data_IF_076345921711
#
_entry.id   IF_076345921711
#
_cell.length_a   1.000
_cell.length_b   1.000
_cell.length_c   1.000
_cell.angle_alpha   90.00
_cell.angle_beta   90.00
_cell.angle_gamma   90.00
#
_symmetry.space_group_name_H-M   'P 1'
#
loop_
_entity.id
_entity.type
_entity.pdbx_description
1 polymer ?
#
# COMPACT_ATOMS: atom_id res chain seq x y z
N UNK A 1 29.57 -31.74 14.12
CA UNK A 1 28.51 -31.41 15.18
C UNK A 1 28.37 -30.10 14.86
N UNK A 2 28.90 -29.56 16.32
CA UNK A 2 28.98 -28.08 16.49
C UNK A 2 29.03 -26.92 15.41
N UNK A 3 30.06 -27.28 14.67
CA UNK A 3 30.78 -25.81 14.06
C UNK A 3 30.24 -26.17 12.42
N UNK A 4 29.53 -26.98 12.11
CA UNK A 4 28.58 -27.44 10.75
C UNK A 4 27.71 -27.00 11.24
N UNK A 5 26.98 -27.14 11.99
CA UNK A 5 25.19 -26.44 12.67
C UNK A 5 25.41 -25.08 12.51
N UNK A 6 26.54 -24.16 13.08
CA UNK A 6 26.31 -22.90 13.40
C UNK A 6 26.95 -22.25 11.75
N UNK A 7 27.47 -23.15 10.81
CA UNK A 7 27.92 -22.57 9.46
C UNK A 7 26.51 -22.76 8.76
N UNK A 8 25.78 -24.24 8.96
CA UNK A 8 24.51 -24.09 7.99
C UNK A 8 23.73 -22.95 8.39
N UNK A 9 23.77 -22.58 9.78
CA UNK A 9 22.79 -21.65 10.29
C UNK A 9 23.32 -19.79 9.45
N UNK A 10 24.28 -20.09 9.29
CA UNK A 10 25.24 -18.30 8.36
C UNK A 10 24.77 -18.79 7.19
N UNK A 11 24.60 -19.50 6.61
CA UNK A 11 24.56 -19.55 4.88
C UNK A 11 22.90 -19.48 5.11
N UNK A 12 21.85 -20.39 6.19
CA UNK A 12 20.73 -19.92 5.89
C UNK A 12 19.77 -18.90 6.30
N UNK A 13 20.85 -18.02 7.27
CA UNK A 13 20.34 -16.66 7.77
C UNK A 13 20.57 -15.54 6.48
N UNK A 14 21.67 -16.03 5.53
CA UNK A 14 21.69 -15.17 4.54
C UNK A 14 20.93 -15.30 2.96
N UNK A 15 20.40 -16.63 3.25
CA UNK A 15 19.32 -17.12 2.11
C UNK A 15 17.86 -16.33 2.79
N UNK A 16 17.91 -16.28 4.15
CA UNK A 16 16.45 -15.36 3.98
C UNK A 16 16.57 -14.42 4.05
N UNK A 17 17.88 -12.92 4.55
CA UNK A 17 17.45 -12.17 3.72
C UNK A 17 17.60 -11.80 2.64
N UNK A 18 18.06 -12.27 1.64
CA UNK A 18 17.88 -12.44 0.30
C UNK A 18 16.97 -12.42 -0.34
N UNK A 19 15.69 -13.23 0.22
CA UNK A 19 14.56 -13.67 0.18
C UNK A 19 13.94 -12.33 0.53
N UNK A 20 14.28 -12.23 2.42
CA UNK A 20 13.72 -10.72 2.54
C UNK A 20 13.54 -9.36 1.55
N UNK A 21 14.70 -9.06 1.10
CA UNK A 21 14.95 -8.26 0.45
C UNK A 21 14.37 -8.52 -1.09
N UNK A 22 14.76 -9.47 -1.35
CA UNK A 22 13.45 -10.12 -3.00
C UNK A 22 12.43 -9.58 -2.91
N UNK A 23 11.52 -10.41 -1.65
CA UNK A 23 10.12 -9.69 -1.56
C UNK A 23 9.55 -8.62 -1.29
N UNK A 24 10.91 -7.55 -0.79
CA UNK A 24 10.25 -5.56 -0.90
C UNK A 24 10.34 -5.58 -2.02
N UNK A 25 11.52 -6.20 -2.92
CA UNK A 25 11.28 -5.22 -4.28
C UNK A 25 10.60 -5.81 -4.99
N UNK A 26 10.11 -6.89 -5.33
CA UNK A 26 8.58 -7.40 -5.78
C UNK A 26 7.45 -6.42 -5.34
N UNK A 27 7.38 -6.35 -3.89
CA UNK A 27 5.65 -5.31 -3.79
C UNK A 27 6.18 -4.06 -3.88
N UNK A 28 7.21 -3.32 -4.28
CA UNK A 28 7.62 -2.11 -4.74
C UNK A 28 7.36 -2.12 -5.79
N UNK A 29 8.29 -3.71 -7.17
CA UNK A 29 7.53 -3.43 -8.08
C UNK A 29 6.17 -3.29 -8.28
N UNK A 30 5.51 -4.34 -7.69
CA UNK A 30 3.84 -4.61 -8.07
C UNK A 30 3.02 -2.87 -7.18
N UNK A 31 3.69 -1.92 -6.45
CA UNK A 31 3.01 -0.95 -6.22
C UNK A 31 2.78 -0.29 -7.35
N UNK A 32 4.13 0.08 -8.00
CA UNK A 32 4.38 0.82 -9.37
C UNK A 32 3.22 0.69 -10.31
N UNK A 33 3.51 -1.03 -10.74
CA UNK A 33 2.36 -1.44 -11.42
C UNK A 33 0.50 -1.51 -11.30
N UNK A 34 0.52 -1.25 -9.86
CA UNK A 34 -1.02 -0.62 -9.67
C UNK A 34 -1.21 0.99 -9.24
N UNK A 35 -0.38 1.59 -9.40
CA UNK A 35 -0.56 2.93 -9.76
C UNK A 35 -0.47 3.24 -11.28
N UNK A 36 0.16 2.43 -12.18
CA UNK A 36 0.12 2.69 -13.57
C UNK A 36 -1.14 1.92 -13.67
N UNK A 37 -1.83 1.15 -13.35
CA UNK A 37 -3.84 0.40 -14.12
C UNK A 37 -4.10 1.29 -13.60
N UNK A 38 -4.64 1.86 -11.87
CA UNK A 38 -5.04 2.78 -11.79
C UNK A 38 -5.24 3.91 -12.39
N UNK A 39 -3.91 4.85 -12.91
CA UNK A 39 -4.04 6.08 -13.31
C UNK A 39 -4.61 5.88 -15.13
N UNK A 40 -4.41 4.67 -15.57
CA UNK A 40 -5.20 4.51 -16.93
C UNK A 40 -6.21 4.02 -16.62
N UNK A 41 -6.79 3.52 -15.47
CA UNK A 41 -8.91 3.13 -15.17
C UNK A 41 -9.15 4.55 -14.84
N UNK A 42 -9.02 5.01 -13.90
CA UNK A 42 -9.38 6.70 -14.25
C UNK A 42 -10.31 7.77 -15.77
N UNK A 43 -8.93 7.68 -16.71
CA UNK A 43 -9.52 8.04 -18.39
C UNK A 43 -10.86 6.97 -18.51
N UNK A 44 -10.44 6.14 -18.59
CA UNK A 44 -11.77 5.19 -18.74
C UNK A 44 -12.87 5.02 -18.15
N UNK A 45 -12.77 4.70 -17.17
CA UNK A 45 -13.89 4.91 -16.26
C UNK A 45 -14.87 6.46 -16.25
N UNK A 46 -14.15 7.46 -16.22
CA UNK A 46 -14.57 8.82 -16.62
C UNK A 46 -15.32 8.54 -17.91
N UNK A 47 -14.54 8.12 -19.55
CA UNK A 47 -15.01 8.34 -20.77
C UNK A 47 -16.47 7.46 -20.52
N UNK A 48 -16.67 6.38 -20.21
CA UNK A 48 -18.12 5.54 -19.52
C UNK A 48 -19.00 6.42 -19.12
N UNK A 49 -18.58 7.65 -18.66
CA UNK A 49 -19.71 8.43 -17.81
C UNK A 49 -19.79 9.75 -18.44
N UNK A 50 -19.88 10.03 -19.95
CA UNK A 50 -20.00 11.30 -20.46
C UNK A 50 -21.76 11.24 -20.80
N UNK A 51 -22.29 10.28 -21.25
CA UNK A 51 -23.76 10.45 -21.78
C UNK A 51 -24.60 10.28 -20.41
N UNK A 52 -23.69 9.89 -18.86
CA UNK A 52 -24.64 9.71 -17.81
C UNK A 52 -25.76 10.81 -17.05
N UNK A 53 -26.40 10.55 -16.29
CA UNK A 53 -27.18 11.59 -15.37
C UNK A 53 -26.22 12.35 -14.85
N UNK A 54 -26.72 13.60 -14.00
CA UNK A 54 -25.56 14.34 -13.50
C UNK A 54 -25.53 13.89 -11.92
N UNK A 55 -26.67 12.82 -11.31
CA UNK A 55 -26.14 12.15 -10.16
C UNK A 55 -25.13 10.95 -10.21
N UNK A 56 -25.73 10.47 -11.28
CA UNK A 56 -24.36 9.06 -11.72
C UNK A 56 -23.24 10.09 -11.61
N UNK A 57 -22.68 10.75 -12.91
CA UNK A 57 -21.48 11.57 -12.73
C UNK A 57 -20.96 12.04 -11.25
N UNK A 58 -22.13 12.56 -10.08
CA UNK A 58 -21.97 12.92 -8.43
C UNK A 58 -21.14 11.66 -7.58
N UNK A 59 -22.02 10.28 -8.24
CA UNK A 59 -21.76 9.18 -7.17
C UNK A 59 -20.16 8.97 -7.49
N UNK A 60 -20.36 8.82 -9.05
CA UNK A 60 -18.63 8.86 -9.48
C UNK A 60 -17.94 9.30 -8.91
N UNK A 61 -17.94 10.26 -8.24
CA UNK A 61 -16.69 10.93 -7.95
C UNK A 61 -16.09 10.43 -6.70
N UNK A 62 -16.93 9.21 -6.00
CA UNK A 62 -16.65 8.35 -4.96
C UNK A 62 -15.52 7.62 -5.29
N UNK A 63 -15.19 6.62 -6.54
CA UNK A 63 -14.55 6.03 -6.67
C UNK A 63 -13.42 6.59 -7.30
N UNK A 64 -13.13 7.42 -7.45
CA UNK A 64 -11.79 8.45 -8.28
C UNK A 64 -11.16 8.68 -6.66
N UNK A 65 -12.11 9.52 -5.41
CA UNK A 65 -11.36 9.66 -4.65
C UNK A 65 -10.43 9.01 -4.18
N UNK A 66 -10.83 7.44 -3.84
CA UNK A 66 -10.35 6.00 -3.70
C UNK A 66 -9.67 5.64 -4.44
N UNK A 67 -9.30 5.87 -5.59
CA UNK A 67 -8.33 6.12 -6.61
C UNK A 67 -7.45 6.62 -6.50
N UNK A 68 -7.46 7.81 -6.25
CA UNK A 68 -6.64 8.66 -5.52
C UNK A 68 -5.69 8.74 -4.60
N UNK A 69 -6.51 8.59 -3.21
CA UNK A 69 -5.87 7.77 -1.92
C UNK A 69 -5.57 6.79 -2.14
N UNK A 70 -5.44 5.33 -3.10
CA UNK A 70 -4.79 4.17 -3.16
C UNK A 70 -3.36 4.94 -4.05
N UNK A 71 -3.47 6.06 -4.97
CA UNK A 71 -2.22 5.74 -5.59
C UNK A 71 -1.50 6.73 -4.40
N UNK A 72 -1.81 7.32 -3.19
CA UNK A 72 -1.20 8.52 -2.37
C UNK A 72 -0.59 6.89 -1.66
N UNK A 73 -1.38 5.99 -1.08
CA UNK A 73 -1.17 4.90 0.25
C UNK A 73 0.44 3.84 -0.71
N UNK A 74 0.48 4.10 -2.06
CA UNK A 74 0.83 3.07 -3.17
C UNK A 74 2.82 4.11 -3.41
N UNK A 75 2.49 5.37 -3.28
CA UNK A 75 3.64 5.89 -3.45
C UNK A 75 4.29 5.93 -2.40
N UNK A 76 3.70 6.17 -0.86
CA UNK A 76 4.72 5.76 0.06
C UNK A 76 5.11 4.42 -0.10
N UNK A 77 4.51 3.51 -0.32
CA UNK A 77 5.72 1.84 -0.44
C UNK A 77 6.37 1.64 -1.43
N UNK A 78 6.39 2.96 -2.13
CA UNK A 78 7.63 3.32 -3.61
C UNK A 78 8.34 4.26 -2.65
N UNK A 79 8.36 4.93 -1.59
CA UNK A 79 9.49 5.10 -0.51
C UNK A 79 10.63 4.69 -0.60
N UNK A 80 11.71 5.12 -0.91
CA UNK A 80 12.93 4.27 -0.93
C UNK A 80 13.66 4.18 0.96
N UNK A 81 13.63 3.23 1.28
CA UNK A 81 14.36 2.16 2.56
C UNK A 81 15.35 1.80 2.39
N UNK A 82 16.45 2.36 3.41
CA UNK A 82 17.77 0.92 2.93
C UNK A 82 17.49 -0.05 3.77
N UNK A 83 17.99 -1.06 3.18
CA UNK A 83 18.03 -2.26 4.07
C UNK A 83 19.20 -2.98 4.22
N UNK A 84 19.24 -3.75 5.25
CA UNK A 84 20.29 -4.12 6.21
C UNK A 84 20.96 -5.51 5.40
N UNK A 85 22.02 -5.53 4.60
CA UNK A 85 22.62 -6.98 3.31
C UNK A 85 23.34 -7.75 4.16
N UNK A 86 24.00 -7.60 4.93
CA UNK A 86 25.05 -8.57 5.40
C UNK A 86 25.92 -7.76 6.52
N UNK A 87 26.73 -8.38 6.93
CA UNK A 87 28.59 -8.18 7.07
C UNK A 87 29.03 -6.87 6.34
N UNK A 88 29.52 -6.12 6.81
CA UNK A 88 29.87 -4.65 6.02
C UNK A 88 31.34 -5.30 5.67
N UNK A 89 32.00 -5.43 4.24
CA UNK A 89 33.44 -5.64 3.59
C UNK A 89 34.31 -4.84 4.57
N UNK A 90 34.08 -3.74 4.80
CA UNK A 90 35.04 -2.99 5.73
C UNK A 90 35.90 -3.87 7.08
N UNK A 91 34.67 -4.95 7.56
CA UNK A 91 34.66 -5.61 8.82
C UNK A 91 36.23 -6.66 8.29
N UNK A 92 36.20 -6.93 7.20
CA UNK A 92 37.08 -8.69 6.82
C UNK A 92 38.41 -8.42 7.19
N UNK A 93 39.26 -7.04 7.09
CA UNK A 93 40.51 -7.30 7.58
C UNK A 93 40.54 -7.44 9.21
N UNK A 94 39.33 -7.11 9.66
CA UNK A 94 39.30 -7.74 11.44
C UNK A 94 39.43 -8.71 11.87
N UNK A 95 38.35 -9.43 10.84
CA UNK A 95 38.33 -11.14 10.95
C UNK A 95 38.54 -12.34 10.18
N UNK A 96 39.51 -11.56 9.06
CA UNK A 96 40.85 -12.58 8.56
C UNK A 96 41.50 -13.16 9.33
N UNK A 97 41.92 -12.73 10.76
CA UNK A 97 42.63 -12.74 11.78
C UNK A 97 42.12 -14.06 12.89
N UNK A 98 40.81 -14.04 12.59
CA UNK A 98 40.16 -14.83 13.68
C UNK A 98 39.95 -16.11 13.21
N UNK A 99 40.07 -17.05 14.47
CA UNK A 99 39.15 -18.37 14.39
C UNK A 99 38.02 -19.07 13.27
N UNK A 100 37.89 -19.52 12.13
CA UNK A 100 36.65 -19.69 11.80
C UNK A 100 35.65 -19.69 12.28
N UNK A 101 35.50 -20.59 14.07
CA UNK A 101 34.15 -20.34 14.37
C UNK A 101 33.78 -19.07 15.00
N UNK A 102 34.41 -18.11 15.20
CA UNK A 102 34.35 -16.84 15.46
C UNK A 102 33.81 -16.01 14.76
N UNK A 103 34.51 -16.12 13.45
CA UNK A 103 33.73 -15.25 11.84
C UNK A 103 32.82 -16.01 11.27
N UNK A 104 32.07 -17.54 11.54
CA UNK A 104 30.66 -17.58 11.26
C UNK A 104 29.84 -17.46 12.29
N UNK A 105 30.33 -17.32 13.37
CA UNK A 105 29.16 -16.52 14.89
C UNK A 105 29.03 -15.02 14.53
N UNK A 106 29.91 -14.45 14.09
CA UNK A 106 29.75 -13.12 13.78
C UNK A 106 28.81 -12.98 12.72
N UNK A 107 29.32 -13.56 11.53
CA UNK A 107 28.11 -13.60 10.36
C UNK A 107 26.86 -13.77 10.63
N UNK A 108 26.70 -14.95 11.36
CA UNK A 108 25.26 -15.13 12.07
C UNK A 108 24.60 -14.13 13.11
N UNK A 109 25.69 -13.78 13.66
CA UNK A 109 24.96 -12.54 14.53
C UNK A 109 24.35 -11.35 13.52
N UNK A 110 25.04 -10.82 12.41
CA UNK A 110 25.19 -9.49 11.69
C UNK A 110 23.83 -9.75 10.85
N UNK A 111 23.91 -11.09 10.13
CA UNK A 111 23.10 -11.52 9.56
C UNK A 111 21.37 -11.60 10.30
N UNK A 112 21.61 -11.82 11.44
CA UNK A 112 20.45 -12.00 12.34
C UNK A 112 19.60 -10.41 12.85
N UNK A 113 20.66 -9.60 13.03
CA UNK A 113 20.38 -8.49 13.61
C UNK A 113 19.57 -7.60 12.36
N UNK A 114 20.31 -7.74 11.26
CA UNK A 114 20.05 -7.37 10.10
C UNK A 114 18.48 -7.88 9.48
N UNK A 115 18.17 -8.91 9.86
CA UNK A 115 16.94 -9.63 9.44
C UNK A 115 16.14 -9.09 10.50
N UNK A 116 16.39 -8.26 11.43
CA UNK A 116 15.41 -7.71 12.91
C UNK A 116 15.05 -6.90 12.03
N UNK A 117 16.25 -5.63 11.73
CA UNK A 117 16.15 -4.70 11.46
C UNK A 117 15.39 -4.48 10.13
N UNK A 118 15.54 -5.08 9.28
CA UNK A 118 14.92 -4.92 7.91
C UNK A 118 13.11 -5.54 7.89
N UNK A 119 13.15 -6.69 9.04
CA UNK A 119 11.60 -6.50 9.25
C UNK A 119 11.11 -5.54 9.64
N UNK A 120 10.95 -4.78 10.43
CA UNK A 120 10.25 -3.52 10.86
C UNK A 120 10.20 -2.57 9.71
N UNK A 121 11.30 -2.26 8.83
CA UNK A 121 10.82 -1.94 7.76
C UNK A 121 10.02 -2.21 6.58
N UNK A 122 10.05 -3.80 6.82
CA UNK A 122 9.09 -4.13 5.48
C UNK A 122 8.18 -4.44 6.10
N UNK A 123 7.65 -4.66 7.33
CA UNK A 123 6.38 -4.59 8.23
C UNK A 123 5.09 -3.72 8.05
N UNK A 124 6.40 -2.72 7.90
CA UNK A 124 5.85 -1.19 7.78
C UNK A 124 5.68 -0.82 6.18
N UNK A 125 6.39 -0.89 5.16
CA UNK A 125 5.62 -1.23 3.85
C UNK A 125 4.86 -2.33 3.23
N UNK A 126 4.50 -3.19 3.74
CA UNK A 126 3.44 -4.28 3.37
C UNK A 126 2.07 -3.95 4.29
N UNK A 127 2.06 -3.25 5.65
CA UNK A 127 1.00 -2.69 6.04
C UNK A 127 -0.02 -1.32 5.10
N UNK A 128 1.21 -0.93 4.56
CA UNK A 128 0.85 0.16 3.67
C UNK A 128 0.69 -0.46 2.46
N UNK A 129 0.79 -1.18 1.79
CA UNK A 129 0.72 -1.98 0.35
C UNK A 129 -0.63 -2.96 0.17
N UNK A 130 -0.95 -3.38 1.60
CA UNK A 130 -1.88 -4.56 1.83
C UNK A 130 -3.46 -3.36 1.81
N UNK A 131 -2.90 -2.03 2.40
CA UNK A 131 -4.33 -1.35 2.71
C UNK A 131 -4.51 -1.06 1.46
N UNK A 132 -3.48 -0.84 0.39
CA UNK A 132 -3.89 0.07 -1.35
C UNK A 132 -4.22 -1.32 -1.74
N UNK A 133 -3.95 -1.78 -1.83
CA UNK A 133 -4.63 -3.43 -2.44
C UNK A 133 -6.29 -3.34 -2.14
N UNK A 134 -6.34 -3.30 -1.13
CA UNK A 134 -7.50 -3.61 -0.32
C UNK A 134 -8.81 -2.58 -0.96
N UNK A 135 -8.02 -1.32 -0.87
CA UNK A 135 -8.50 -0.09 -0.93
C UNK A 135 -8.82 -0.01 -2.59
N UNK A 136 -7.69 -0.66 -3.30
CA UNK A 136 -7.96 -0.55 -4.68
C UNK A 136 -8.87 -1.56 -5.30
N UNK A 137 -9.30 -2.94 -4.61
CA UNK A 137 -10.48 -3.77 -4.99
C UNK A 137 -12.07 -2.97 -4.63
N UNK A 138 -11.92 -2.57 -3.30
CA UNK A 138 -12.78 -1.91 -3.19
C UNK A 138 -13.74 -0.73 -4.16
N UNK A 139 -12.29 0.09 -4.48
CA UNK A 139 -12.83 1.07 -5.82
C UNK A 139 -13.09 0.68 -6.83
N UNK A 140 -12.55 -0.66 -7.50
CA UNK A 140 -12.91 -1.42 -8.24
C UNK A 140 -14.55 -1.72 -8.94
N UNK A 141 -14.88 -2.44 -7.23
CA UNK A 141 -15.91 -2.74 -7.37
C UNK A 141 -17.28 -2.10 -7.34
N UNK A 142 -16.68 -0.84 -6.47
CA UNK A 142 -17.70 0.40 -6.54
C UNK A 142 -18.22 0.84 -7.82
N UNK A 143 -16.74 0.53 -8.50
CA UNK A 143 -16.80 1.56 -10.02
C UNK A 143 -17.70 0.51 -11.09
N UNK A 144 -17.54 -0.86 -10.90
CA UNK A 144 -18.28 -1.70 -11.57
C UNK A 144 -19.88 -1.13 -11.14
N UNK A 145 -19.95 -1.38 -10.18
CA UNK A 145 -21.86 -1.20 -9.65
C UNK A 145 -22.29 0.29 -10.70
N UNK A 146 -21.54 1.27 -10.50
CA UNK A 146 -21.53 2.80 -10.93
C UNK A 146 -21.78 2.43 -12.78
N UNK A 147 -21.04 1.68 -13.00
CA UNK A 147 -21.27 1.50 -14.70
C UNK A 147 -22.10 0.56 -15.21
N UNK A 148 -22.68 -0.42 -14.33
CA UNK A 148 -23.64 -0.98 -14.62
C UNK A 148 -24.81 -0.72 -14.77
N UNK A 149 -24.89 0.46 -13.04
CA UNK A 149 -26.19 1.67 -13.63
C UNK A 149 -26.41 2.20 -13.81
N UNK A 150 -25.04 2.64 -14.89
CA UNK A 150 -25.10 3.47 -15.41
C UNK A 150 -25.94 3.73 -16.69
N UNK A 151 -25.79 1.61 -17.26
CA UNK A 151 -25.84 1.19 -18.46
C UNK A 151 -27.40 0.61 -18.33
N UNK A 152 -28.21 0.32 -16.91
CA UNK A 152 -29.16 0.11 -16.82
C UNK A 152 -30.38 1.33 -16.45
N UNK A 153 -30.12 2.31 -16.72
CA UNK A 153 -30.34 3.51 -16.81
C UNK A 153 -30.36 4.86 -17.50
N UNK A 154 -29.54 3.90 -18.44
CA UNK A 154 -29.10 5.12 -19.64
C UNK A 154 -30.47 5.46 -20.28
N UNK A 155 -30.30 6.56 -20.12
CA UNK A 155 -31.24 7.41 -21.23
C UNK A 155 -31.62 6.98 -22.54
N UNK A 156 -32.77 6.36 -23.22
CA UNK A 156 -32.59 6.33 -24.60
C UNK A 156 -33.15 7.91 -24.70
N UNK A 157 -32.01 8.84 -24.98
CA UNK A 157 -31.89 9.95 -25.65
C UNK A 157 -32.65 9.65 -27.02
N UNK A 158 -33.66 9.63 -27.70
CA UNK A 158 -34.68 10.44 -28.48
C UNK A 158 -34.18 11.35 -28.85
N UNK A 159 -33.63 11.75 -30.26
CA UNK A 159 -32.78 12.53 -30.70
C UNK A 159 -34.08 13.74 -31.20
N UNK A 160 -34.42 14.45 -30.36
CA UNK A 160 -35.45 15.30 -30.53
C UNK A 160 -34.97 16.87 -31.01
N UNK A 161 -34.93 16.74 -32.70
CA UNK A 161 -34.60 17.69 -33.22
C UNK A 161 -35.04 19.00 -33.14
N UNK A 162 -34.66 19.56 -32.27
CA UNK A 162 -34.34 21.13 -31.52
C UNK A 162 -35.31 22.08 -32.45
N UNK A 163 -36.64 22.01 -32.50
CA UNK A 163 -37.28 23.51 -33.11
C UNK A 163 -37.38 23.88 -32.27
N UNK A 164 -36.68 25.27 -32.14
CA UNK A 164 -36.81 26.40 -31.16
C UNK A 164 -37.94 27.36 -31.94
N UNK A 165 -38.64 28.34 -30.89
CA UNK A 165 -39.98 28.83 -30.68
C UNK A 165 -40.03 29.27 -29.85
N UNK A 166 -40.50 30.73 -29.35
CA UNK A 166 -40.13 31.46 -28.06
C UNK A 166 -41.56 31.82 -28.00
N UNK A 167 -41.89 31.94 -26.68
CA UNK A 167 -42.78 32.90 -26.69
C UNK A 167 -43.31 32.90 -24.56
N UNK A 168 -43.22 33.90 -24.08
CA UNK A 168 -43.03 34.03 -23.23
C UNK A 168 -44.50 34.25 -22.73
N UNK A 169 -44.82 34.22 -21.83
CA UNK A 169 -45.99 35.38 -20.16
C UNK A 169 -46.47 34.56 -18.97
N UNK A 170 -45.89 34.70 -17.52
CA UNK A 170 -47.06 35.32 -16.91
C UNK A 170 -47.81 34.56 -15.89
N UNK A 171 -47.02 34.32 -14.48
CA UNK A 171 -47.88 34.60 -13.28
C UNK A 171 -48.82 34.55 -12.16
N UNK A 172 -49.24 32.99 -11.59
CA UNK A 172 -50.20 33.31 -10.08
C UNK A 172 -50.72 31.56 -9.73
N UNK A 173 -50.06 31.48 -8.74
CA UNK A 173 -50.20 31.72 -7.12
C UNK A 173 -51.67 30.96 -6.54
N UNK A 174 -51.61 29.96 -5.77
CA UNK A 174 -51.54 30.13 -4.66
C UNK A 174 -51.71 28.12 -4.02
N UNK A 175 -51.25 28.46 -2.96
CA UNK A 175 -51.60 27.69 -1.57
C UNK A 175 -51.72 25.89 -1.21
N UNK A 176 -50.87 25.82 -0.29
CA UNK A 176 -51.57 24.47 0.61
C UNK A 176 -52.21 23.14 0.38
N UNK A 177 -51.39 22.09 1.46
CA UNK A 177 -51.92 21.91 2.70
C UNK A 177 -50.35 20.76 3.10
N UNK A 178 -50.57 20.57 4.74
CA UNK A 178 -50.30 20.02 5.64
C UNK A 178 -50.32 18.08 5.29
N UNK A 179 -49.14 17.38 5.79
CA UNK A 179 -49.75 16.40 6.81
C UNK A 179 -48.42 15.97 7.39
N UNK A 180 -48.24 15.35 8.81
CA UNK A 180 -47.40 15.15 9.88
C UNK A 180 -47.15 13.40 9.60
N UNK A 181 -45.87 13.41 10.55
CA UNK A 181 -45.57 11.84 10.66
C UNK A 181 -44.28 12.22 11.82
N UNK A 182 -44.00 11.15 12.74
CA UNK A 182 -43.32 11.65 13.58
C UNK A 182 -42.51 10.51 14.31
N UNK A 183 -41.08 10.31 15.13
CA UNK A 183 -40.44 9.64 15.74
C UNK A 183 -39.73 8.31 14.73
N UNK A 184 -38.74 7.83 15.02
CA UNK A 184 -37.84 7.86 16.34
C UNK A 184 -36.20 7.05 16.40
N UNK A 185 -34.87 7.91 16.94
CA UNK A 185 -34.39 7.30 17.49
C UNK A 185 -33.60 5.95 17.58
N UNK A 186 -32.67 5.75 18.08
CA UNK A 186 -31.33 5.00 18.56
C UNK A 186 -30.84 3.77 17.86
N UNK A 187 -29.09 3.24 18.25
CA UNK A 187 -28.12 3.80 18.50
C UNK A 187 -26.89 2.97 19.15
N UNK A 188 -25.64 3.57 19.16
CA UNK A 188 -24.85 2.45 19.94
C UNK A 188 -24.16 1.03 19.13
N UNK A 189 -22.93 0.49 19.36
CA UNK A 189 -21.60 0.78 20.00
C UNK A 189 -20.52 -0.12 19.80
N UNK A 190 -19.26 0.15 19.90
CA UNK A 190 -18.01 -0.77 20.09
C UNK A 190 -17.87 -1.92 19.46
N UNK A 191 -16.88 -3.21 20.27
CA UNK A 191 -15.38 -2.71 20.06
C UNK A 191 -14.64 -4.37 20.12
N UNK A 192 -13.01 -4.45 19.91
CA UNK A 192 -12.16 -3.99 19.90
C UNK A 192 -11.30 -4.86 19.99
N UNK A 193 -9.76 -4.95 20.02
CA UNK A 193 -8.54 -4.78 20.80
C UNK A 193 -8.13 -6.84 19.80
N UNK A 194 -6.94 -7.00 19.27
CA UNK A 194 -5.63 -7.25 19.94
C UNK A 194 -5.83 -8.62 20.94
N UNK A 195 -4.46 -9.65 20.74
CA UNK A 195 -3.06 -9.58 21.26
C UNK A 195 -2.43 -10.77 20.39
N UNK A 196 -0.85 -9.86 20.73
CA UNK A 196 0.34 -11.14 20.48
C UNK A 196 0.67 -11.71 20.99
N UNK A 197 1.55 -12.65 21.36
CA UNK A 197 2.33 -13.33 22.25
C UNK A 197 3.38 -13.89 21.51
N UNK A 198 5.14 -13.84 22.20
CA UNK A 198 6.15 -14.14 21.80
C UNK A 198 7.05 -14.59 22.58
N UNK A 199 8.09 -15.82 21.96
CA UNK A 199 8.74 -16.44 22.42
C UNK A 199 10.15 -16.20 22.67
N UNK A 200 10.54 -16.80 23.99
CA UNK A 200 12.15 -16.15 24.10
C UNK A 200 13.17 -16.35 23.27
N UNK A 201 14.29 -15.87 22.69
CA UNK A 201 15.21 -16.31 22.00
C UNK A 201 16.63 -16.06 22.93
N UNK A 202 17.17 -17.15 21.83
CA UNK A 202 19.04 -17.10 21.85
C UNK A 202 19.74 -15.84 22.29
N UNK A 203 20.57 -15.94 23.42
CA UNK A 203 21.65 -14.67 23.66
C UNK A 203 22.84 -14.18 22.43
N UNK A 204 22.86 -13.76 21.46
CA UNK A 204 23.49 -13.48 20.03
C UNK A 204 24.42 -12.28 20.49
N UNK A 205 25.37 -12.30 20.44
CA UNK A 205 26.47 -10.74 20.87
C UNK A 205 25.72 -9.63 20.35
N UNK A 206 26.40 -8.35 20.76
CA UNK A 206 25.59 -7.55 20.31
C UNK A 206 26.11 -7.00 18.87
N UNK A 207 25.74 -6.70 18.00
CA UNK A 207 26.38 -5.93 16.67
C UNK A 207 25.90 -4.42 16.81
N UNK A 208 26.89 -3.57 15.98
CA UNK A 208 26.19 -2.18 16.01
C UNK A 208 25.84 -2.12 14.47
N UNK A 209 25.43 -1.05 14.77
CA UNK A 209 24.66 -0.44 13.12
C UNK A 209 25.98 -0.41 11.97
N UNK A 210 27.34 -0.03 12.46
CA UNK A 210 28.44 0.14 11.27
C UNK A 210 29.15 -0.87 11.34
N UNK A 211 28.27 -2.30 11.74
CA UNK A 211 29.25 -3.57 11.18
C UNK A 211 28.55 -4.55 10.09
N UNK A 212 26.74 -3.20 9.69
CA UNK A 212 26.11 -3.63 8.81
C UNK A 212 26.17 -3.08 7.02
N UNK A 213 26.10 -3.84 5.88
CA UNK A 213 26.18 -2.67 5.11
C UNK A 213 24.36 -2.40 4.84
N UNK A 214 24.65 -1.53 4.08
CA UNK A 214 23.17 -0.43 3.38
C UNK A 214 22.81 -0.65 2.17
N UNK A 215 21.92 -1.04 2.19
CA UNK A 215 21.30 -1.28 0.77
C UNK A 215 20.46 0.27 0.21
N UNK A 216 21.00 1.28 -0.31
CA UNK A 216 21.08 2.21 -0.20
C UNK A 216 20.12 2.47 -1.97
N UNK A 217 19.29 1.34 -2.08
CA UNK A 217 18.24 1.64 -3.00
C UNK A 217 17.40 2.86 -3.32
N UNK A 218 17.49 3.47 -3.83
CA UNK A 218 16.75 4.76 -4.17
C UNK A 218 17.16 5.96 -3.04
N UNK A 219 18.32 5.60 -2.76
CA UNK A 219 18.52 6.43 -1.51
C UNK A 219 19.32 7.80 -2.22
N UNK A 220 19.91 8.45 -2.34
CA UNK A 220 21.26 9.49 -2.77
C UNK A 220 22.37 9.41 -2.12
N UNK A 221 23.20 8.93 -2.44
CA UNK A 221 24.61 8.52 -1.95
C UNK A 221 25.48 9.40 -1.66
N UNK A 222 24.97 10.66 -1.19
CA UNK A 222 25.45 11.75 -0.73
C UNK A 222 25.37 11.84 0.68
N UNK A 223 24.10 11.60 1.17
CA UNK A 223 23.53 11.44 2.47
C UNK A 223 24.21 10.40 3.25
N UNK A 224 25.12 9.60 3.10
CA UNK A 224 25.83 9.07 3.89
C UNK A 224 26.82 8.95 4.58
N UNK A 225 27.37 10.32 3.91
CA UNK A 225 29.19 10.72 4.44
C UNK A 225 28.68 11.65 5.40
N UNK A 226 28.19 11.44 6.42
CA UNK A 226 28.61 12.06 7.82
C UNK A 226 28.64 11.37 9.64
#
# INVERSE_FOLDING_TARGET
MQKEEIEYLAIKSKDLIGKQITSYRIKHSYAGTIIGVVTLFIPFFLNWLNDAYIWIQLISLIPIGLFIWTILIMLNVLRPQPLEQAISVDKYPDLVNKPLQEIVLFDLAVNLDSFKANRIIIDKANRSYNKGVVLTIIAIIVSIVILLANIFFKPIMDDKVVKVEIVNSVIMENNNNQTSGNNSNSSSNQDNSNSNDTTKRIVIPPTTPADREKLNEGVDPKKNKK
#
